data_IF_899401762125
#
_entry.id   IF_899401762125
#
_cell.length_a   1.000
_cell.length_b   1.000
_cell.length_c   1.000
_cell.angle_alpha   90.00
_cell.angle_beta   90.00
_cell.angle_gamma   90.00
#
_symmetry.space_group_name_H-M   'P 1'
#
loop_
_entity.id
_entity.type
_entity.pdbx_description
1 polymer ?
#
# COMPACT_ATOMS: atom_id res chain seq x y z
N UNK A 1 -19.66 -6.55 0.43
CA UNK A 1 -19.32 -5.88 1.44
C UNK A 1 -18.83 -4.91 1.45
N UNK A 2 -19.51 -4.16 2.19
CA UNK A 2 -19.79 -2.25 1.93
C UNK A 2 -18.48 -1.80 2.15
N UNK A 3 -18.55 -0.73 1.60
CA UNK A 3 -16.84 0.55 1.31
C UNK A 3 -16.91 0.99 2.35
N UNK A 4 -17.82 1.19 3.23
CA UNK A 4 -18.55 2.59 4.06
C UNK A 4 -18.32 1.61 5.31
N UNK A 5 -16.44 0.68 5.96
CA UNK A 5 -16.88 0.26 6.79
C UNK A 5 -15.42 0.87 7.28
N UNK A 6 -14.83 1.99 7.01
CA UNK A 6 -13.47 2.21 6.77
C UNK A 6 -13.69 4.11 6.84
N UNK A 7 -13.90 4.17 8.00
CA UNK A 7 -14.22 6.00 8.23
C UNK A 7 -12.50 6.45 8.10
N UNK A 8 -11.52 6.19 8.99
CA UNK A 8 -10.02 6.55 9.14
C UNK A 8 -9.29 6.73 7.70
N UNK A 9 -9.75 5.38 6.53
CA UNK A 9 -9.03 4.96 5.58
C UNK A 9 -9.71 6.16 4.78
N UNK A 10 -10.90 6.80 4.93
CA UNK A 10 -11.64 7.90 4.00
C UNK A 10 -11.35 8.95 4.03
N UNK A 11 -10.83 9.56 5.58
CA UNK A 11 -10.28 10.33 6.14
C UNK A 11 -9.50 11.27 5.73
N UNK A 12 -8.06 9.68 5.70
CA UNK A 12 -7.03 10.09 5.04
C UNK A 12 -7.00 10.42 3.52
N UNK A 13 -7.82 9.22 2.92
CA UNK A 13 -7.30 9.56 1.47
C UNK A 13 -7.92 11.01 0.72
N UNK A 14 -9.37 11.28 1.24
CA UNK A 14 -9.54 12.89 1.19
C UNK A 14 -8.76 13.98 1.48
N UNK A 15 -8.18 13.47 3.09
CA UNK A 15 -7.14 14.51 2.93
C UNK A 15 -5.73 14.86 2.11
N UNK A 16 -5.26 13.55 1.78
CA UNK A 16 -4.51 13.26 0.30
C UNK A 16 -5.12 13.73 -0.76
N UNK A 17 -6.25 13.78 -1.31
CA UNK A 17 -6.38 14.23 -2.50
C UNK A 17 -6.85 15.62 -2.36
N UNK A 18 -6.98 16.47 -1.18
CA UNK A 18 -7.46 17.47 -1.44
C UNK A 18 -5.47 18.38 -1.16
N UNK A 19 -4.94 17.95 -0.92
CA UNK A 19 -3.67 18.25 -0.28
C UNK A 19 -2.69 18.69 -1.19
N UNK A 20 -2.70 17.43 -2.04
CA UNK A 20 -1.79 17.01 -3.18
C UNK A 20 -1.98 16.83 -4.14
N UNK A 21 -3.44 17.24 -4.51
CA UNK A 21 -4.15 16.59 -6.55
C UNK A 21 -3.45 15.40 -6.84
N UNK A 22 -3.47 14.12 -6.62
CA UNK A 22 -2.85 13.30 -6.46
C UNK A 22 -3.36 12.80 -7.50
N UNK A 23 -2.58 11.95 -9.15
CA UNK A 23 -2.35 11.33 -10.29
C UNK A 23 -3.36 9.78 -9.67
N UNK A 24 -2.83 9.81 -8.94
CA UNK A 24 -3.38 8.90 -8.17
C UNK A 24 -2.81 8.24 -6.07
N UNK A 25 -3.89 7.49 -5.81
CA UNK A 25 -4.20 7.63 -4.40
C UNK A 25 -4.19 6.25 -3.68
N UNK A 26 -3.79 5.42 -3.04
CA UNK A 26 -4.45 4.15 -2.59
C UNK A 26 -3.86 4.26 -0.86
N UNK A 27 -4.67 3.66 -0.40
CA UNK A 27 -4.53 3.83 1.14
C UNK A 27 -5.34 2.67 1.90
N UNK A 28 -4.24 1.41 1.88
CA UNK A 28 -4.86 0.31 2.70
C UNK A 28 -4.36 0.23 4.37
N UNK A 29 -5.23 -0.37 4.90
CA UNK A 29 -5.06 -0.82 6.29
C UNK A 29 -4.42 -2.13 6.40
N UNK A 30 -3.54 -1.84 7.14
CA UNK A 30 -2.32 -3.16 7.10
C UNK A 30 -2.76 -4.12 8.49
N UNK A 31 -3.35 -2.94 9.14
CA UNK A 31 -3.50 -3.31 10.60
C UNK A 31 -3.64 -4.88 11.23
N UNK A 32 -4.42 -5.80 10.05
CA UNK A 32 -4.30 -6.96 10.06
C UNK A 32 -3.29 -7.62 10.31
N UNK A 33 -2.36 -7.59 9.74
CA UNK A 33 -1.02 -8.14 9.37
C UNK A 33 0.10 -7.92 11.03
N UNK A 34 -1.11 -7.69 12.07
CA UNK A 34 -0.25 -7.05 13.37
C UNK A 34 -0.61 -7.81 14.48
N UNK A 35 -0.63 -7.97 15.39
CA UNK A 35 -0.88 -9.30 16.64
C UNK A 35 -2.40 -8.10 17.30
N UNK A 36 -2.99 -7.29 16.58
CA UNK A 36 -3.99 -6.24 16.82
C UNK A 36 -5.20 -6.63 17.12
N UNK A 37 -5.76 -6.20 17.94
CA UNK A 37 -7.44 -6.82 18.03
C UNK A 37 -7.62 -6.88 16.61
N UNK A 38 -8.77 -7.56 16.19
CA UNK A 38 -9.81 -7.55 15.08
C UNK A 38 -9.94 -6.20 14.73
N UNK A 39 -10.46 -5.45 13.44
CA UNK A 39 -10.77 -3.68 13.26
C UNK A 39 -9.75 -3.13 14.04
N UNK A 40 -8.84 -2.88 14.52
CA UNK A 40 -7.83 -2.05 14.53
C UNK A 40 -7.55 -1.21 13.29
N UNK A 41 -7.70 -0.19 13.17
CA UNK A 41 -7.30 0.93 12.48
C UNK A 41 -6.36 1.42 12.39
N UNK A 42 -4.84 0.98 13.13
CA UNK A 42 -3.43 1.21 13.61
C UNK A 42 -2.24 1.44 13.00
N UNK A 43 -2.51 0.76 11.38
CA UNK A 43 -1.19 0.74 10.98
C UNK A 43 -1.79 0.87 9.29
N UNK A 44 -1.57 2.14 8.67
CA UNK A 44 -1.71 2.39 7.15
C UNK A 44 -0.44 2.64 6.59
N UNK A 45 -0.83 1.89 4.98
CA UNK A 45 -0.17 1.98 3.99
C UNK A 45 -0.42 3.00 3.22
N UNK A 46 -0.01 4.22 2.44
CA UNK A 46 -0.24 5.45 1.74
C UNK A 46 0.55 5.39 0.40
N UNK A 47 0.05 4.88 -0.47
CA UNK A 47 0.65 5.56 -1.85
C UNK A 47 -0.15 6.51 -2.25
N UNK A 48 1.03 7.92 -2.47
CA UNK A 48 0.42 8.65 -3.03
C UNK A 48 1.64 8.87 -4.33
N UNK A 49 0.67 9.33 -5.99
CA UNK A 49 1.46 9.79 -7.00
C UNK A 49 0.45 11.19 -7.50
N UNK A 50 1.59 11.95 -7.06
CA UNK A 50 1.54 13.46 -7.15
C UNK A 50 2.71 14.22 -7.70
N UNK A 51 2.51 15.66 -8.71
CA UNK A 51 4.01 16.06 -9.33
C UNK A 51 4.61 16.83 -8.27
N UNK A 52 4.31 17.21 -7.25
CA UNK A 52 4.28 17.78 -5.99
C UNK A 52 5.34 16.96 -5.54
N UNK A 53 5.94 16.05 -5.67
CA UNK A 53 7.21 15.65 -4.76
C UNK A 53 8.13 15.73 -6.00
N UNK A 54 8.24 16.19 -7.23
CA UNK A 54 9.30 15.87 -8.32
C UNK A 54 10.59 16.71 -7.78
N UNK A 55 10.50 18.19 -7.15
CA UNK A 55 11.48 18.70 -6.56
C UNK A 55 11.89 18.09 -5.10
N UNK A 56 11.17 17.16 -4.87
CA UNK A 56 11.38 17.06 -3.01
C UNK A 56 12.37 15.62 -2.90
N UNK A 57 13.35 15.70 -2.41
CA UNK A 57 13.67 14.44 -1.53
C UNK A 57 13.01 13.63 -1.36
N UNK A 58 13.28 11.92 -0.84
CA UNK A 58 12.14 11.06 -0.10
C UNK A 58 12.32 11.73 1.08
N UNK A 59 13.61 11.62 2.01
CA UNK A 59 13.04 12.63 3.13
C UNK A 59 12.35 13.47 3.24
N UNK A 60 12.06 14.80 2.47
CA UNK A 60 10.81 15.65 2.44
C UNK A 60 9.93 15.24 1.85
N UNK A 61 9.58 14.22 1.18
CA UNK A 61 8.46 13.56 0.54
C UNK A 61 7.81 12.91 2.37
N UNK A 62 9.01 12.16 2.84
CA UNK A 62 7.81 11.58 3.73
C UNK A 62 7.49 12.53 4.81
N UNK A 63 7.83 13.38 5.26
CA UNK A 63 8.03 14.93 6.00
C UNK A 63 6.92 15.41 5.72
N UNK A 64 6.67 15.70 4.52
CA UNK A 64 5.38 16.64 3.61
C UNK A 64 4.28 15.83 4.24
N UNK A 65 4.11 14.51 3.59
CA UNK A 65 2.84 13.47 3.79
C UNK A 65 2.31 13.26 5.63
N UNK A 66 3.86 13.08 6.19
CA UNK A 66 3.49 13.30 7.73
C UNK A 66 3.59 14.53 8.33
N UNK A 67 3.48 15.84 8.16
CA UNK A 67 2.69 16.71 8.05
C UNK A 67 1.25 16.62 8.16
N UNK A 68 1.43 16.55 6.82
CA UNK A 68 -0.46 16.89 6.59
C UNK A 68 -1.15 15.77 6.91
N UNK A 69 -0.64 14.52 8.30
CA UNK A 69 -0.91 13.56 8.43
C UNK A 69 -0.93 13.64 9.70
N UNK A 70 -0.25 14.46 10.99
CA UNK A 70 0.33 14.63 12.54
C UNK A 70 -0.60 14.98 12.84
N UNK A 71 -1.71 15.83 12.55
CA UNK A 71 -3.42 15.73 13.50
C UNK A 71 -3.71 14.47 14.36
N UNK A 72 -3.88 13.36 12.62
CA UNK A 72 -4.05 12.10 13.26
C UNK A 72 -3.20 11.11 13.96
N UNK A 73 -1.85 11.71 13.59
CA UNK A 73 -0.91 10.34 14.37
C UNK A 73 -1.06 11.18 15.85
N UNK A 74 -0.95 12.84 16.09
CA UNK A 74 -1.15 12.90 17.65
C UNK A 74 -2.69 13.02 18.53
N UNK A 75 -3.78 12.84 17.35
CA UNK A 75 -5.16 12.62 18.06
C UNK A 75 -4.94 10.97 18.19
N UNK A 76 -3.77 10.11 18.20
CA UNK A 76 -3.72 8.57 18.48
C UNK A 76 -4.54 7.37 17.49
N UNK A 77 -5.19 8.11 16.18
CA UNK A 77 -6.12 7.70 15.67
C UNK A 77 -5.00 6.71 14.35
N UNK A 78 -4.00 6.64 14.44
CA UNK A 78 -3.13 6.02 13.74
C UNK A 78 -1.66 6.25 14.31
N UNK A 79 -1.22 4.83 14.59
CA UNK A 79 -0.15 4.25 15.06
C UNK A 79 1.09 4.14 14.75
N UNK A 80 1.24 3.67 12.97
CA UNK A 80 1.83 3.57 12.21
C UNK A 80 1.78 3.83 10.74
N UNK A 81 2.38 4.61 10.76
CA UNK A 81 1.94 4.88 8.99
C UNK A 81 3.36 4.74 7.55
N UNK A 82 3.19 3.88 6.23
CA UNK A 82 4.19 3.11 5.44
C UNK A 82 3.50 4.26 4.77
N UNK A 83 4.74 4.78 4.15
CA UNK A 83 4.69 6.12 3.29
C UNK A 83 5.37 5.42 1.62
N UNK A 84 4.62 5.52 0.49
CA UNK A 84 4.99 5.22 -0.52
C UNK A 84 4.90 6.80 -1.52
N UNK A 85 5.74 7.81 -1.90
CA UNK A 85 5.31 8.64 -2.48
C UNK A 85 6.31 8.18 -4.00
N UNK A 86 5.79 8.73 -5.07
CA UNK A 86 6.18 8.45 -6.52
C UNK A 86 5.71 9.91 -7.23
N UNK A 87 6.69 10.06 -8.34
CA UNK A 87 6.29 10.91 -9.22
C UNK A 87 5.40 10.22 -10.28
N UNK A 88 4.34 10.82 -11.54
CA UNK A 88 3.51 10.14 -12.11
C UNK A 88 4.63 9.70 -12.96
N UNK A 89 5.84 10.02 -13.60
CA UNK A 89 6.90 9.15 -14.38
C UNK A 89 7.18 8.09 -14.19
N UNK A 90 7.45 7.97 -12.69
CA UNK A 90 7.92 7.13 -11.96
C UNK A 90 6.62 5.70 -12.27
N UNK A 91 6.00 6.12 -11.69
CA UNK A 91 4.56 5.59 -11.94
C UNK A 91 4.28 4.92 -12.86
N UNK A 92 4.02 5.59 -13.73
CA UNK A 92 3.76 5.23 -15.20
C UNK A 92 4.60 3.57 -15.74
N UNK A 93 6.20 4.00 -15.44
CA UNK A 93 7.48 3.02 -15.35
C UNK A 93 6.77 1.55 -14.64
N UNK A 94 6.83 1.69 -13.44
CA UNK A 94 6.51 0.47 -13.00
C UNK A 94 5.11 0.20 -13.29
N UNK A 95 4.00 1.03 -13.83
CA UNK A 95 2.68 -0.22 -14.30
C UNK A 95 3.00 -0.66 -15.21
N UNK A 96 3.95 0.10 -16.38
CA UNK A 96 4.69 -0.67 -17.48
C UNK A 96 5.07 -2.03 -17.35
N UNK A 97 6.06 -2.03 -16.13
CA UNK A 97 6.54 -3.50 -15.60
C UNK A 97 6.26 -4.51 -15.32
N UNK A 98 4.72 -4.11 -14.39
CA UNK A 98 4.52 -4.88 -13.42
C UNK A 98 3.32 -5.51 -15.04
N UNK A 99 2.70 -4.70 -16.09
CA UNK A 99 2.57 -5.77 -17.18
C UNK A 99 3.07 -6.31 -17.95
N UNK A 100 4.49 -6.11 -18.48
CA UNK A 100 5.08 -7.10 -18.72
C UNK A 100 5.51 -8.40 -17.95
N UNK A 101 5.74 -8.37 -16.52
CA UNK A 101 6.04 -9.23 -15.77
C UNK A 101 4.51 -10.41 -15.68
N UNK A 102 3.58 -9.91 -15.56
CA UNK A 102 2.15 -10.53 -15.55
C UNK A 102 1.86 -11.57 -17.20
N UNK A 103 2.27 -10.70 -17.99
CA UNK A 103 2.43 -11.58 -19.34
C UNK A 103 3.32 -12.57 -19.95
N UNK A 104 4.37 -13.00 -18.56
CA UNK A 104 5.26 -13.63 -18.74
C UNK A 104 4.88 -14.50 -17.76
N UNK A 105 4.56 -14.35 -16.80
CA UNK A 105 3.98 -15.26 -15.49
C UNK A 105 3.10 -16.16 -16.18
N UNK A 106 1.91 -15.63 -16.92
CA UNK A 106 0.87 -16.42 -17.64
C UNK A 106 1.14 -17.65 -18.74
N UNK A 107 2.44 -16.89 -19.28
CA UNK A 107 3.01 -18.02 -20.44
C UNK A 107 4.47 -19.06 -19.48
N UNK A 108 4.28 -18.85 -18.55
CA UNK A 108 5.14 -19.27 -17.59
C UNK A 108 5.02 -20.42 -16.96
N UNK A 109 3.30 -20.31 -16.45
CA UNK A 109 2.46 -21.17 -15.40
C UNK A 109 2.14 -22.62 -16.01
N UNK A 110 2.01 -22.59 -17.59
CA UNK A 110 1.85 -23.97 -18.20
C UNK A 110 2.85 -25.24 -17.90
N UNK A 111 4.04 -25.22 -17.80
CA UNK A 111 5.06 -26.14 -18.21
C UNK A 111 5.51 -26.33 -16.45
N UNK A 112 5.31 -26.38 -15.31
CA UNK A 112 5.53 -27.01 -13.79
C UNK A 112 4.15 -27.68 -13.12
N UNK A 113 4.65 -29.25 -13.62
CA UNK A 113 3.71 -30.06 -13.16
C UNK A 113 3.95 -29.79 -11.69
N UNK A 114 3.08 -29.95 -10.56
CA UNK A 114 2.88 -30.27 -9.15
C UNK A 114 3.66 -31.16 -8.33
N UNK A 115 4.32 -30.58 -7.70
CA UNK A 115 6.08 -31.27 -7.67
C UNK A 115 4.72 -32.87 -6.52
N UNK A 116 5.41 -33.90 -5.85
CA UNK A 116 4.80 -35.11 -6.43
C UNK A 116 4.84 -35.54 -4.57
N UNK A 117 3.28 -35.61 -3.94
CA UNK A 117 3.16 -35.78 -2.25
C UNK A 117 4.23 -36.61 -1.59
N UNK A 118 4.87 -35.67 -0.81
CA UNK A 118 5.37 -36.55 0.07
C UNK A 118 5.03 -37.70 1.02
N UNK A 119 4.90 -38.28 0.79
CA UNK A 119 4.35 -39.93 1.90
C UNK A 119 5.32 -40.04 3.18
N UNK A 120 5.26 -38.84 4.23
CA UNK A 120 6.00 -39.08 5.24
C UNK A 120 5.15 -40.23 6.20
N UNK A 121 6.50 -41.48 6.63
CA UNK A 121 6.47 -42.05 7.86
C UNK A 121 5.25 -43.00 8.15
N UNK A 122 4.93 -43.92 7.95
CA UNK A 122 4.09 -45.05 9.04
C UNK A 122 4.93 -45.29 10.03
N UNK A 123 5.14 -45.04 11.37
CA UNK A 123 6.00 -44.70 12.39
C UNK A 123 5.29 -46.17 13.19
N UNK A 124 6.04 -47.06 13.16
CA UNK A 124 6.15 -48.50 14.18
C UNK A 124 6.70 -48.10 15.34
#
# INVERSE_FOLDING_TARGET
MSAADRPVENEIRQKLIKEYNPIHVEVINESHMHNVPKNSESHFKVLVVSDVFTPLSLIEQHKHINNTLADYIGTGKIHALSIVSRTPVQWDRIQKKKELEQQQQQSNSSLVDPSPSCKGGFGK
#
